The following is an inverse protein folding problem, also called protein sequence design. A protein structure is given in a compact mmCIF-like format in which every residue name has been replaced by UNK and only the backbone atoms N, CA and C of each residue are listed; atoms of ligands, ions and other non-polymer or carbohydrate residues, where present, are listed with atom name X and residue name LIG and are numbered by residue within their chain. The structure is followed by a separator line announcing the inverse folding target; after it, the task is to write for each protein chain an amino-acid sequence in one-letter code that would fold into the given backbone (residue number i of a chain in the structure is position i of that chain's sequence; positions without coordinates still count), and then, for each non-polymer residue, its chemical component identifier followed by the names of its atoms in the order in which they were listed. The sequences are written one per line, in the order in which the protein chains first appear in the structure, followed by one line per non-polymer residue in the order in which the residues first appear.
data_IF_226620951106
#
_entry.id   IF_226620951106
#
_cell.length_a   1.000
_cell.length_b   1.000
_cell.length_c   1.000
_cell.angle_alpha   90.00
_cell.angle_beta   90.00
_cell.angle_gamma   90.00
#
_symmetry.space_group_name_H-M   'P 1'
#
loop_
_entity.id
_entity.type
_entity.pdbx_description
1 polymer ?
#
# COMPACT_ATOMS: atom_id res chain seq x y z
N UNK A 1 -28.29 22.95 -79.34
CA UNK A 1 -29.87 22.15 -78.97
C UNK A 1 -29.38 21.13 -77.45
N UNK A 2 -29.86 21.19 -76.77
CA UNK A 2 -30.83 21.47 -76.00
C UNK A 2 -31.29 20.28 -75.32
N UNK A 3 -30.74 19.87 -73.81
CA UNK A 3 -31.61 19.11 -72.77
C UNK A 3 -31.00 18.01 -73.25
N UNK A 4 -30.06 17.07 -72.54
CA UNK A 4 -29.86 15.91 -71.30
C UNK A 4 -28.78 15.56 -70.30
N UNK A 5 -28.44 17.00 -70.02
CA UNK A 5 -27.05 17.09 -69.18
C UNK A 5 -27.61 17.02 -67.54
N UNK A 6 -28.68 17.22 -67.20
CA UNK A 6 -29.51 17.59 -66.04
C UNK A 6 -30.66 16.77 -65.23
N UNK A 7 -30.49 14.99 -65.34
CA UNK A 7 -31.06 13.77 -65.07
C UNK A 7 -30.18 13.01 -64.13
N UNK A 8 -28.95 12.82 -64.22
CA UNK A 8 -28.00 11.97 -63.29
C UNK A 8 -27.63 12.69 -62.38
N UNK A 9 -27.96 13.21 -61.73
CA UNK A 9 -27.64 13.82 -60.23
C UNK A 9 -28.61 13.37 -59.27
N UNK A 10 -29.49 12.40 -59.86
CA UNK A 10 -30.42 11.76 -58.22
C UNK A 10 -30.60 10.42 -58.43
N UNK A 11 -29.26 9.76 -58.61
CA UNK A 11 -29.17 8.35 -57.86
C UNK A 11 -27.59 8.35 -57.47
N UNK A 12 -27.14 9.21 -56.69
CA UNK A 12 -26.12 8.88 -55.13
C UNK A 12 -26.81 9.07 -53.92
N UNK A 13 -27.46 8.58 -53.59
CA UNK A 13 -28.33 8.42 -52.55
C UNK A 13 -28.34 6.34 -52.56
N UNK A 14 -27.56 5.94 -51.53
CA UNK A 14 -27.57 4.53 -51.66
C UNK A 14 -26.96 3.56 -52.15
N UNK A 15 -25.44 3.79 -51.41
CA UNK A 15 -24.34 2.62 -51.50
C UNK A 15 -23.74 2.77 -50.40
N UNK A 16 -23.55 2.98 -49.18
CA UNK A 16 -23.13 2.98 -48.15
C UNK A 16 -23.75 2.33 -46.90
N UNK A 17 -24.07 1.65 -47.43
CA UNK A 17 -24.61 0.49 -45.96
C UNK A 17 -23.82 -1.05 -46.14
N UNK A 18 -22.38 -1.03 -45.84
CA UNK A 18 -21.69 -2.10 -46.21
C UNK A 18 -19.92 -2.55 -45.61
N UNK A 19 -20.36 -3.28 -44.55
CA UNK A 19 -18.79 -3.10 -44.34
C UNK A 19 -17.61 -2.45 -43.62
N UNK A 20 -17.70 -1.84 -41.97
CA UNK A 20 -16.91 -1.30 -41.36
C UNK A 20 -17.01 -2.61 -40.72
N UNK A 21 -16.29 -3.99 -41.43
CA UNK A 21 -16.16 -4.72 -39.98
C UNK A 21 -14.67 -4.06 -39.65
N UNK A 22 -15.23 -3.86 -38.27
CA UNK A 22 -14.39 -3.45 -37.02
C UNK A 22 -13.14 -5.05 -36.51
N UNK A 23 -12.63 -5.26 -37.60
CA UNK A 23 -11.48 -6.28 -36.70
C UNK A 23 -10.47 -5.41 -35.93
N UNK A 24 -11.25 -5.23 -34.47
CA UNK A 24 -10.71 -4.30 -33.48
C UNK A 24 -10.36 -5.55 -32.36
N UNK A 25 -9.74 -6.36 -32.21
CA UNK A 25 -9.76 -7.60 -30.92
C UNK A 25 -8.62 -8.36 -31.36
N UNK A 26 -7.45 -7.46 -31.54
CA UNK A 26 -6.16 -8.26 -31.57
C UNK A 26 -4.77 -7.56 -30.55
N UNK A 27 -5.38 -7.32 -29.10
CA UNK A 27 -4.26 -7.02 -28.15
C UNK A 27 -3.56 -8.76 -28.00
N UNK A 28 -2.71 -8.64 -28.07
CA UNK A 28 -1.76 -10.17 -27.84
C UNK A 28 -1.62 -10.34 -26.49
N UNK A 29 -2.90 -11.58 -26.19
CA UNK A 29 -2.81 -12.31 -24.88
C UNK A 29 -1.63 -12.41 -24.59
N UNK A 30 -0.81 -11.92 -23.67
CA UNK A 30 0.50 -12.42 -22.97
C UNK A 30 0.24 -13.92 -22.54
N UNK A 31 0.91 -14.52 -23.16
CA UNK A 31 0.60 -16.13 -23.56
C UNK A 31 1.49 -16.13 -22.04
N UNK A 32 0.40 -16.33 -20.73
CA UNK A 32 1.26 -16.77 -19.32
C UNK A 32 1.49 -17.75 -19.59
N UNK A 33 2.62 -18.82 -19.60
CA UNK A 33 3.56 -19.77 -19.34
C UNK A 33 2.71 -21.10 -18.74
N UNK A 34 1.97 -21.94 -19.02
CA UNK A 34 0.74 -22.74 -18.66
C UNK A 34 1.88 -23.54 -17.11
N UNK A 35 3.12 -23.20 -17.54
CA UNK A 35 4.02 -24.06 -16.02
C UNK A 35 3.90 -23.26 -14.88
N UNK A 36 3.33 -21.61 -15.29
CA UNK A 36 3.34 -20.47 -13.77
C UNK A 36 1.89 -20.87 -13.16
N UNK A 37 1.04 -21.82 -13.46
CA UNK A 37 0.00 -21.18 -13.13
C UNK A 37 -0.72 -20.30 -13.43
N UNK A 38 -1.90 -19.86 -12.85
CA UNK A 38 -3.18 -19.26 -12.95
C UNK A 38 -2.93 -17.63 -12.27
N UNK A 39 -2.80 -16.91 -12.86
CA UNK A 39 -2.27 -15.46 -11.56
C UNK A 39 -3.32 -14.78 -11.30
N UNK A 40 -3.66 -14.47 -9.98
CA UNK A 40 -4.53 -14.55 -8.79
C UNK A 40 -4.66 -13.06 -8.47
N UNK A 41 -6.11 -12.00 -9.30
CA UNK A 41 -6.19 -11.32 -8.53
C UNK A 41 -6.35 -10.94 -6.84
N UNK A 42 -5.82 -10.59 -6.33
CA UNK A 42 -6.35 -10.82 -4.63
C UNK A 42 -6.62 -9.18 -4.48
N UNK A 43 -8.00 -9.26 -3.72
CA UNK A 43 -8.57 -8.45 -3.31
C UNK A 43 -7.70 -7.98 -2.15
N UNK A 44 -7.28 -6.33 -1.95
CA UNK A 44 -6.80 -5.38 -1.03
C UNK A 44 -5.63 -5.73 -0.62
N UNK A 45 -5.10 -6.40 -2.07
CA UNK A 45 -3.14 -6.75 -2.16
C UNK A 45 -2.19 -5.01 -1.84
N UNK A 46 -0.95 -5.36 -1.85
CA UNK A 46 -0.38 -4.48 -1.77
C UNK A 46 -0.11 -4.19 -2.80
N UNK A 47 -0.34 -4.02 -3.97
CA UNK A 47 -0.38 -3.67 -5.24
C UNK A 47 -1.37 -2.28 -5.42
N UNK A 48 -2.48 -2.70 -4.73
CA UNK A 48 -3.92 -1.34 -4.68
C UNK A 48 -3.73 -0.63 -3.04
N UNK A 49 -2.71 -1.16 -2.03
CA UNK A 49 -3.13 -0.15 -0.78
C UNK A 49 -1.37 -0.56 -0.35
N UNK A 50 -0.91 -0.32 -0.81
CA UNK A 50 0.38 -0.02 -0.73
C UNK A 50 1.22 1.19 0.15
N UNK A 51 2.33 1.01 0.95
CA UNK A 51 2.34 2.41 2.14
C UNK A 51 2.90 3.33 0.84
N UNK A 52 3.12 4.58 1.52
CA UNK A 52 3.05 6.17 0.61
C UNK A 52 4.18 6.82 1.44
N UNK A 53 4.01 8.18 1.06
CA UNK A 53 4.48 9.23 1.89
C UNK A 53 3.87 9.97 2.81
N UNK A 54 2.51 9.61 2.93
CA UNK A 54 1.78 9.81 4.05
C UNK A 54 0.94 8.79 4.77
N UNK A 55 0.48 7.47 4.19
CA UNK A 55 0.30 6.55 5.26
C UNK A 55 1.16 5.51 5.25
N UNK A 56 1.12 4.38 6.51
CA UNK A 56 1.55 3.36 6.46
C UNK A 56 0.42 2.20 6.17
N UNK A 57 1.04 1.12 5.60
CA UNK A 57 -0.29 0.45 5.13
C UNK A 57 -0.08 -1.24 5.22
N UNK A 58 -0.64 -1.78 6.00
CA UNK A 58 -0.64 -3.47 5.89
C UNK A 58 -1.89 -4.37 5.93
N UNK A 59 -1.69 -5.31 4.80
CA UNK A 59 -2.54 -6.53 4.33
C UNK A 59 -2.39 -7.30 4.58
N UNK A 60 -3.48 -8.04 4.80
CA UNK A 60 -3.90 -9.08 5.02
C UNK A 60 -4.96 -10.59 4.60
N UNK A 61 -4.82 -11.58 5.37
CA UNK A 61 -5.61 -12.35 4.40
C UNK A 61 -6.55 -13.16 5.52
N UNK A 62 -7.87 -14.06 5.81
CA UNK A 62 -8.25 -14.66 6.48
C UNK A 62 -9.06 -15.82 6.38
N UNK A 63 -8.89 -17.18 6.38
CA UNK A 63 -9.93 -17.93 5.99
C UNK A 63 -9.89 -19.29 7.13
N UNK A 64 -11.81 -19.30 7.56
CA UNK A 64 -12.10 -20.06 8.14
C UNK A 64 -13.86 -20.83 7.58
N UNK A 65 -14.19 -21.79 8.20
CA UNK A 65 -15.50 -21.54 8.26
C UNK A 65 -16.75 -21.11 9.01
N UNK A 66 -16.07 -20.31 10.02
CA UNK A 66 -16.89 -19.76 10.95
C UNK A 66 -15.97 -17.94 10.44
N UNK A 67 -17.38 -17.22 9.98
CA UNK A 67 -16.87 -15.86 9.48
C UNK A 67 -15.73 -15.01 10.85
N UNK A 68 -16.21 -14.93 11.61
CA UNK A 68 -15.65 -14.07 12.98
C UNK A 68 -14.34 -14.94 12.95
N UNK A 69 -14.20 -16.38 13.03
CA UNK A 69 -12.67 -16.39 13.01
C UNK A 69 -11.70 -15.87 11.54
N UNK A 70 -12.47 -16.11 10.32
CA UNK A 70 -11.80 -15.25 9.23
C UNK A 70 -11.49 -14.16 9.12
N UNK A 71 -12.90 -13.37 9.76
CA UNK A 71 -12.60 -11.58 9.79
C UNK A 71 -11.18 -12.03 10.39
N UNK A 72 -10.77 -12.13 12.02
CA UNK A 72 -10.24 -11.85 12.43
C UNK A 72 -8.54 -12.06 12.72
N UNK A 73 -9.16 -13.56 11.91
CA UNK A 73 -7.81 -13.72 11.32
C UNK A 73 -6.91 -12.73 10.11
N UNK A 74 -7.75 -12.47 9.33
CA UNK A 74 -7.36 -11.10 8.25
C UNK A 74 -7.03 -9.86 9.06
N UNK A 75 -7.93 -9.46 9.88
CA UNK A 75 -7.31 -8.43 10.85
C UNK A 75 -5.76 -8.45 11.66
N UNK A 76 -5.88 -9.45 12.27
CA UNK A 76 -4.43 -9.75 13.20
C UNK A 76 -3.10 -9.58 11.74
N UNK A 77 -3.74 -10.15 10.49
CA UNK A 77 -2.57 -10.32 9.25
C UNK A 77 -1.85 -9.46 9.05
N UNK A 78 -3.64 -8.35 8.89
CA UNK A 78 -2.77 -6.61 8.31
C UNK A 78 -2.33 -6.03 9.32
N UNK A 79 -2.47 -5.86 10.39
CA UNK A 79 -1.72 -5.37 11.96
C UNK A 79 -0.48 -6.24 11.90
N UNK A 80 -0.08 -7.17 11.43
CA UNK A 80 1.33 -7.77 11.57
C UNK A 80 1.88 -7.20 10.24
N UNK A 81 1.28 -7.28 9.28
CA UNK A 81 2.78 -6.44 8.32
C UNK A 81 2.27 -5.42 8.23
N UNK A 82 1.68 -4.36 8.83
CA UNK A 82 1.97 -3.06 9.10
C UNK A 82 2.86 -3.05 10.34
N UNK A 83 2.84 -3.39 11.40
CA UNK A 83 3.56 -3.21 12.22
C UNK A 83 5.13 -3.74 11.90
N UNK A 84 5.40 -4.81 10.96
CA UNK A 84 6.77 -4.85 9.92
C UNK A 84 6.96 -4.25 9.31
N UNK A 85 6.49 -3.58 8.80
CA UNK A 85 6.75 -2.06 7.67
C UNK A 85 6.81 -1.36 8.44
N UNK A 86 6.33 -0.80 9.41
CA UNK A 86 6.63 0.13 10.57
C UNK A 86 7.75 0.11 10.74
N UNK A 87 7.93 -1.40 11.81
CA UNK A 87 9.27 -1.61 12.51
C UNK A 87 10.70 -1.36 11.64
N UNK A 88 10.74 -1.92 10.60
CA UNK A 88 11.94 -1.83 9.55
C UNK A 88 12.16 -0.23 9.10
N UNK A 89 10.97 0.32 8.72
CA UNK A 89 11.38 1.77 8.99
C UNK A 89 12.16 2.49 9.91
N UNK A 90 11.36 2.43 11.00
CA UNK A 90 11.90 3.11 12.11
C UNK A 90 13.29 2.18 12.59
N UNK A 91 13.62 1.09 12.40
CA UNK A 91 15.09 0.53 12.83
C UNK A 91 15.89 1.48 11.79
N UNK A 92 15.36 1.29 10.28
CA UNK A 92 16.42 2.54 9.55
C UNK A 92 16.39 3.96 9.76
N UNK A 93 15.54 4.46 10.01
CA UNK A 93 15.38 6.05 10.63
C UNK A 93 16.73 6.08 12.13
N UNK A 94 16.10 4.49 12.78
CA UNK A 94 17.24 4.74 14.26
C UNK A 94 18.86 4.47 14.27
N UNK A 95 19.20 3.46 12.97
CA UNK A 95 20.47 3.33 12.85
C UNK A 95 20.74 4.80 11.99
N UNK A 96 20.34 5.44 10.85
CA UNK A 96 21.03 6.40 10.01
C UNK A 96 20.45 7.86 11.11
N UNK A 97 19.77 7.78 11.90
CA UNK A 97 20.05 8.83 12.78
C UNK A 97 21.39 8.79 13.74
N UNK A 98 21.23 7.84 14.37
CA UNK A 98 22.75 7.27 15.39
C UNK A 98 24.00 7.45 15.21
N UNK A 99 24.23 7.60 13.66
CA UNK A 99 25.80 7.75 12.53
C UNK A 99 26.43 8.39 12.87
N UNK A 100 25.71 10.07 13.55
CA UNK A 100 26.06 11.36 13.83
C UNK A 100 26.44 11.41 15.23
N UNK A 101 26.08 10.40 16.34
CA UNK A 101 25.95 10.50 17.50
C UNK A 101 27.53 9.88 17.87
N UNK A 102 28.35 10.77 19.07
CA UNK A 102 29.59 10.35 19.51
C UNK A 102 29.43 8.50 20.22
N UNK A 103 30.33 7.89 20.18
CA UNK A 103 30.53 6.51 20.04
C UNK A 103 30.34 5.96 21.69
N UNK A 104 30.17 6.83 22.86
CA UNK A 104 29.94 6.50 24.00
C UNK A 104 27.76 6.20 24.26
N UNK A 105 27.53 7.42 23.80
CA UNK A 105 25.63 7.45 24.06
C UNK A 105 24.77 7.05 22.49
N UNK A 106 25.76 6.69 21.35
CA UNK A 106 24.77 6.35 20.19
C UNK A 106 24.20 4.51 20.28
N UNK A 107 24.97 4.25 21.49
CA UNK A 107 24.21 2.34 21.22
C UNK A 107 23.33 2.89 22.17
N UNK A 108 23.17 3.17 23.65
CA UNK A 108 21.68 3.47 24.70
C UNK A 108 21.14 4.09 23.86
N UNK A 109 21.37 4.89 23.07
CA UNK A 109 20.15 5.73 22.08
C UNK A 109 19.46 5.15 21.54
N UNK A 110 20.52 4.02 20.38
CA UNK A 110 19.56 3.29 19.48
C UNK A 110 18.58 2.08 20.38
N UNK A 111 19.51 1.72 21.60
CA UNK A 111 18.52 0.83 22.28
C UNK A 111 16.77 0.97 22.94
N UNK A 112 16.82 2.55 23.33
CA UNK A 112 16.12 2.82 23.98
C UNK A 112 15.25 3.16 22.98
N UNK A 113 15.68 3.77 21.88
CA UNK A 113 14.83 4.46 20.55
C UNK A 113 14.10 3.04 19.79
N UNK A 114 14.64 2.20 19.86
CA UNK A 114 14.03 1.17 18.88
C UNK A 114 12.85 0.54 19.93
N UNK A 115 12.92 0.05 21.70
CA UNK A 115 12.25 -0.14 22.13
C UNK A 115 10.64 0.84 22.85
N UNK A 116 11.59 2.07 22.79
CA UNK A 116 10.13 3.36 23.06
C UNK A 116 9.69 3.01 21.49
N UNK A 117 9.89 3.28 20.62
CA UNK A 117 9.44 3.15 19.12
C UNK A 117 8.27 1.69 19.26
N UNK A 118 8.62 0.34 19.40
CA UNK A 118 7.94 -0.71 19.66
C UNK A 118 6.83 -0.65 20.34
N UNK A 119 7.09 0.21 21.20
CA UNK A 119 5.82 0.35 22.15
C UNK A 119 4.75 1.38 21.42
N UNK A 120 5.21 1.96 20.93
CA UNK A 120 4.30 3.15 20.27
C UNK A 120 3.73 2.23 19.03
N UNK A 121 4.30 1.84 18.42
CA UNK A 121 3.76 0.71 17.59
C UNK A 121 2.85 -0.31 17.72
N UNK A 122 2.88 -0.93 18.65
CA UNK A 122 2.02 -1.61 19.31
C UNK A 122 0.83 -1.06 20.25
N UNK A 123 0.70 0.21 20.44
CA UNK A 123 0.20 0.88 20.80
C UNK A 123 -1.17 1.54 19.54
N UNK A 124 -0.69 2.13 18.79
CA UNK A 124 -1.65 2.83 17.27
C UNK A 124 -1.56 1.27 16.52
N UNK A 125 -1.28 -0.05 16.97
CA UNK A 125 -1.79 -1.53 16.53
C UNK A 125 -3.61 -1.39 17.21
N UNK A 126 -3.81 -0.72 17.68
CA UNK A 126 -5.21 -0.82 18.38
C UNK A 126 -5.99 0.16 17.85
N UNK A 127 -5.69 1.08 17.01
CA UNK A 127 -6.39 2.23 16.65
C UNK A 127 -6.41 2.58 15.24
N UNK A 128 -5.96 1.49 14.50
CA UNK A 128 -5.68 1.51 12.69
C UNK A 128 -7.04 1.28 12.27
N UNK A 129 -6.95 2.65 11.12
CA UNK A 129 -8.05 2.46 10.07
C UNK A 129 -8.14 1.55 9.14
N UNK A 130 -9.36 1.02 8.82
CA UNK A 130 -9.47 -0.26 7.50
C UNK A 130 -10.01 0.12 6.49
N UNK A 131 -9.38 0.01 5.77
CA UNK A 131 -9.34 0.80 4.12
C UNK A 131 -9.85 0.10 3.06
N UNK A 132 -9.70 -1.33 3.46
CA UNK A 132 -10.20 -2.48 2.27
C UNK A 132 -11.29 -3.61 3.09
N UNK A 133 -12.15 -3.91 2.99
CA UNK A 133 -12.37 -5.08 3.42
C UNK A 133 -13.21 -6.14 2.72
N UNK A 134 -12.75 -7.05 1.34
CA UNK A 134 -13.25 -7.51 0.98
C UNK A 134 -13.84 -9.45 1.91
N UNK A 135 -14.92 -9.83 1.61
CA UNK A 135 -15.31 -11.24 1.84
C UNK A 135 -16.03 -11.68 1.20
N UNK A 136 -15.68 -13.17 0.67
CA UNK A 136 -16.37 -13.96 0.07
C UNK A 136 -16.51 -15.61 0.82
N UNK A 137 -17.19 -16.06 0.31
CA UNK A 137 -17.86 -17.65 0.49
C UNK A 137 -18.34 -18.56 -0.41
N UNK A 138 -17.15 -19.45 -0.63
CA UNK A 138 -17.72 -20.62 -1.58
C UNK A 138 -17.14 -21.86 -0.43
N UNK A 139 -18.23 -23.01 -0.96
CA UNK A 139 -18.36 -24.28 -0.55
C UNK A 139 -18.12 -24.35 1.29
N UNK A 140 -19.08 -23.39 1.91
CA UNK A 140 -19.32 -23.34 3.97
C UNK A 140 -17.79 -22.75 4.38
N UNK A 141 -16.66 -22.11 3.53
CA UNK A 141 -15.64 -21.60 3.68
C UNK A 141 -15.87 -20.25 3.67
N UNK A 142 -15.51 -19.10 4.42
CA UNK A 142 -15.36 -17.97 4.25
C UNK A 142 -13.76 -17.83 3.86
N UNK A 143 -13.84 -16.88 3.57
CA UNK A 143 -12.36 -16.01 2.84
C UNK A 143 -12.51 -14.78 2.97
N UNK A 144 -11.52 -13.59 3.81
CA UNK A 144 -11.35 -12.25 4.22
C UNK A 144 -10.46 -10.99 4.26
N UNK A 145 -10.32 -10.45 3.35
CA UNK A 145 -9.32 -9.93 2.60
C UNK A 145 -9.23 -8.35 3.69
N UNK A 146 -8.29 -7.88 3.73
CA UNK A 146 -8.43 -6.54 4.60
C UNK A 146 -6.95 -5.49 4.35
N UNK A 147 -7.66 -4.36 4.18
CA UNK A 147 -6.00 -3.63 4.21
C UNK A 147 -6.24 -2.56 5.35
N UNK A 148 -5.17 -2.31 6.24
CA UNK A 148 -5.07 -1.28 7.28
C UNK A 148 -4.69 -0.01 7.34
N UNK A 149 -4.36 1.11 7.49
CA UNK A 149 -3.54 2.18 7.69
C UNK A 149 -3.19 2.85 8.95
N UNK A 150 -2.48 3.51 8.72
CA UNK A 150 -2.63 4.16 9.90
C UNK A 150 -1.43 5.60 9.25
N UNK A 151 -1.70 6.69 9.82
CA UNK A 151 -1.19 7.97 8.88
C UNK A 151 -0.22 8.06 9.64
N UNK A 152 0.89 8.56 8.75
CA UNK A 152 2.62 8.91 9.14
C UNK A 152 2.19 9.90 10.19
N UNK A 153 1.81 10.95 9.82
CA UNK A 153 2.32 12.39 10.93
C UNK A 153 1.43 11.79 12.32
N UNK A 154 0.91 11.02 12.25
CA UNK A 154 0.07 10.81 13.66
C UNK A 154 1.24 9.31 13.90
N UNK A 155 1.80 8.72 13.65
CA UNK A 155 3.14 8.07 13.79
C UNK A 155 4.12 8.80 14.54
N UNK A 156 4.51 9.60 13.38
CA UNK A 156 5.42 10.67 13.84
C UNK A 156 5.32 11.40 14.99
N UNK A 157 4.25 12.27 15.35
CA UNK A 157 3.86 13.02 16.55
C UNK A 157 3.99 11.63 17.59
N UNK A 158 3.41 10.63 17.55
CA UNK A 158 3.56 10.10 18.76
C UNK A 158 4.88 9.40 19.33
N UNK A 159 5.41 9.20 18.07
CA UNK A 159 7.36 9.30 18.60
C UNK A 159 8.12 10.32 19.18
N UNK A 160 7.76 11.32 18.53
CA UNK A 160 7.99 12.75 18.94
C UNK A 160 7.57 13.22 20.38
N UNK A 161 6.21 12.86 20.61
CA UNK A 161 5.86 12.86 21.93
C UNK A 161 6.99 12.14 23.17
N UNK A 162 7.09 10.95 22.70
CA UNK A 162 7.65 10.22 23.57
C UNK A 162 9.19 10.49 23.72
N UNK A 163 9.76 10.62 22.88
CA UNK A 163 11.25 10.79 22.88
C UNK A 163 11.24 12.67 24.26
N UNK A 164 10.75 13.36 23.49
CA UNK A 164 10.59 14.50 24.25
C UNK A 164 10.11 14.32 26.19
N UNK A 165 9.63 13.53 26.30
CA UNK A 165 9.28 13.08 27.81
C UNK A 165 10.61 11.85 28.56
N UNK A 166 11.53 11.70 27.53
CA UNK A 166 12.39 10.78 28.11
C UNK A 166 13.80 11.47 28.11
N UNK A 167 14.25 11.50 29.33
CA UNK A 167 15.48 12.37 29.43
C UNK A 167 16.52 12.26 29.01
N UNK A 168 16.88 10.71 28.40
CA UNK A 168 17.89 10.16 27.73
C UNK A 168 18.04 10.67 26.40
N UNK A 169 16.87 10.36 25.79
CA UNK A 169 16.55 10.69 24.08
C UNK A 169 16.66 11.92 24.24
N UNK A 170 15.71 12.79 24.71
CA UNK A 170 15.45 14.37 24.86
C UNK A 170 17.24 15.46 24.31
N UNK A 171 18.15 15.04 25.27
CA UNK A 171 19.42 15.89 24.83
C UNK A 171 19.98 15.73 23.62
N UNK A 172 19.75 14.81 23.22
CA UNK A 172 20.26 14.36 21.48
C UNK A 172 19.13 14.63 21.10
N UNK A 173 17.97 14.59 20.80
CA UNK A 173 17.02 14.58 19.55
C UNK A 173 16.80 16.12 18.98
N UNK A 174 17.10 16.03 17.93
CA UNK A 174 17.26 17.37 16.79
C UNK A 174 15.84 16.20 15.62
N UNK A 175 14.60 17.09 16.06
CA UNK A 175 13.97 16.79 15.65
C UNK A 175 13.75 17.28 13.97
N UNK A 176 14.26 18.17 13.71
CA UNK A 176 13.79 18.72 12.18
C UNK A 176 15.02 17.56 11.72
N UNK A 177 15.72 17.52 12.10
CA UNK A 177 17.04 16.06 11.38
C UNK A 177 16.48 14.39 11.00
N UNK A 178 15.33 14.08 12.24
CA UNK A 178 14.69 13.05 12.69
C UNK A 178 13.61 13.13 11.86
N UNK A 179 12.71 14.31 11.71
CA UNK A 179 11.45 13.78 10.62
C UNK A 179 12.09 14.40 9.38
N UNK A 180 13.56 14.70 8.65
CA UNK A 180 13.94 14.77 7.56
C UNK A 180 14.49 13.24 7.08
N UNK A 181 15.17 13.02 7.80
CA UNK A 181 15.35 11.28 7.84
C UNK A 181 14.04 10.46 7.71
N UNK A 182 12.70 10.55 8.73
CA UNK A 182 11.98 9.69 8.49
C UNK A 182 10.86 9.85 7.19
N UNK A 183 11.29 11.20 6.65
CA UNK A 183 10.07 11.56 5.48
C UNK A 183 11.23 10.86 3.98
N UNK A 184 12.38 10.74 4.41
CA UNK A 184 13.01 9.98 3.31
C UNK A 184 13.03 8.74 3.04
N UNK A 185 12.84 8.09 4.52
CA UNK A 185 12.99 6.74 4.63
C UNK A 185 10.89 6.39 3.90
N UNK A 186 10.33 7.12 4.09
CA UNK A 186 8.90 7.35 3.33
C UNK A 186 8.59 6.99 2.26
N UNK A 187 9.48 8.10 1.79
CA UNK A 187 9.65 8.24 0.33
C UNK A 187 10.43 7.05 -0.33
N UNK A 188 11.17 6.72 0.30
CA UNK A 188 11.91 5.61 -0.35
C UNK A 188 10.83 4.20 -0.63
N UNK A 189 9.80 3.69 1.00
CA UNK A 189 9.27 2.81 1.08
C UNK A 189 8.34 2.82 -0.35
N UNK A 190 7.35 4.08 -0.60
CA UNK A 190 6.61 4.27 -1.56
C UNK A 190 7.38 4.02 -3.15
N UNK A 191 8.59 4.09 -2.70
CA UNK A 191 9.05 3.61 -4.51
C UNK A 191 9.39 2.36 -4.60
N UNK A 192 9.72 1.26 -3.26
CA UNK A 192 9.51 0.08 -3.21
C UNK A 192 8.37 -0.67 -3.74
N UNK A 193 7.53 -0.31 -4.55
CA UNK A 193 6.30 -0.97 -4.52
C UNK A 193 6.50 -2.06 -5.27
N UNK A 194 5.75 -3.52 -5.36
CA UNK A 194 5.71 -4.98 -5.75
C UNK A 194 5.36 -4.77 -7.49
#
# INVERSE_FOLDING_TARGET
MKKLELTKILFVAILFAGAFTLASCGGSKKTTDASLGKELNIPCSDDEFHSDKTHFRGTGMGESTNLSAARRKASLDANAMLAASVNRTIKTVSDRYTQDITVGDASEFAEKFEDMTRSVVNQQLNNVATVCNKTFQKEGKYSVYVAVEVAKDEMLNNISDRISKDDRLRLDYDKMKFENIFNEEMSKLENERP
#
